data_IF_214845381270
#
_entry.id   IF_214845381270
#
_cell.length_a   1.000
_cell.length_b   1.000
_cell.length_c   1.000
_cell.angle_alpha   90.00
_cell.angle_beta   90.00
_cell.angle_gamma   90.00
#
_symmetry.space_group_name_H-M   'P 1'
#
loop_
_entity.id
_entity.type
_entity.pdbx_description
1 polymer ?
#
# COMPACT_ATOMS: atom_id res chain seq x y z
N UNK A 1 -8.06 8.78 -9.30
CA UNK A 1 -7.77 7.52 -10.29
C UNK A 1 -7.33 6.40 -9.70
N UNK A 2 -6.57 5.57 -8.92
CA UNK A 2 -6.16 4.97 -8.05
C UNK A 2 -7.95 4.48 -7.77
N UNK A 3 -8.34 4.82 -6.98
CA UNK A 3 -9.49 4.41 -6.73
C UNK A 3 -11.13 4.00 -7.65
N UNK A 4 -10.90 5.29 -8.59
CA UNK A 4 -11.78 4.29 -9.71
C UNK A 4 -11.18 3.10 -10.80
N UNK A 5 -10.64 3.04 -10.88
CA UNK A 5 -10.05 1.79 -11.49
C UNK A 5 -10.25 0.40 -10.86
N UNK A 6 -9.86 0.57 -8.90
CA UNK A 6 -10.61 -0.42 -7.84
C UNK A 6 -11.88 -0.75 -8.02
N UNK A 7 -12.83 0.81 -8.10
CA UNK A 7 -13.97 0.05 -8.08
C UNK A 7 -14.09 -0.03 -9.35
N UNK A 8 -13.91 0.22 -10.46
CA UNK A 8 -13.80 -1.16 -11.61
C UNK A 8 -13.79 -2.18 -11.61
N UNK A 9 -12.71 -2.74 -11.09
CA UNK A 9 -12.28 -3.95 -11.19
C UNK A 9 -13.11 -4.81 -9.55
N UNK A 10 -14.15 -3.92 -9.26
CA UNK A 10 -15.21 -4.70 -8.59
C UNK A 10 -15.13 -4.81 -7.00
N UNK A 11 -13.97 -3.57 -6.64
CA UNK A 11 -13.41 -3.49 -5.15
C UNK A 11 -14.67 -2.70 -4.39
N UNK A 12 -14.85 -3.11 -3.33
CA UNK A 12 -15.53 -2.55 -2.52
C UNK A 12 -15.47 -1.90 -1.33
N UNK A 13 -14.12 -2.23 -1.05
CA UNK A 13 -13.28 -1.89 0.61
C UNK A 13 -12.08 -1.73 0.13
N UNK A 14 -11.26 -1.07 0.14
CA UNK A 14 -10.05 -0.80 0.65
C UNK A 14 -9.76 0.15 1.66
N UNK A 15 -8.55 -0.19 2.31
CA UNK A 15 -7.63 0.89 2.74
C UNK A 15 -6.42 1.20 2.44
N UNK A 16 -6.60 2.68 2.52
CA UNK A 16 -4.66 3.51 1.76
C UNK A 16 -4.13 3.50 3.28
N UNK A 17 -2.90 3.73 2.49
CA UNK A 17 -1.68 3.78 3.96
C UNK A 17 -1.00 4.96 3.17
N UNK A 18 -1.03 6.09 3.43
CA UNK A 18 -0.20 7.20 3.44
C UNK A 18 0.47 7.94 4.04
N UNK A 19 2.03 7.69 3.79
CA UNK A 19 3.20 8.49 4.78
C UNK A 19 2.78 10.11 4.49
N UNK A 20 2.41 10.91 6.12
CA UNK A 20 2.40 11.98 5.78
C UNK A 20 3.65 12.48 6.19
N UNK A 21 4.29 13.04 5.44
CA UNK A 21 6.34 14.05 5.18
C UNK A 21 6.41 14.40 6.35
N UNK A 22 5.47 14.88 7.77
CA UNK A 22 6.01 15.18 8.42
C UNK A 22 6.14 14.68 10.02
N UNK A 23 5.60 13.46 10.11
CA UNK A 23 5.88 12.24 11.07
C UNK A 23 7.07 11.12 10.62
N UNK A 24 7.96 11.34 11.75
CA UNK A 24 9.21 10.58 11.78
C UNK A 24 8.52 8.92 12.36
N UNK A 25 7.36 8.97 13.06
CA UNK A 25 6.59 7.89 13.28
C UNK A 25 5.98 7.01 12.59
N UNK A 26 5.89 7.54 11.12
CA UNK A 26 5.34 7.34 10.17
C UNK A 26 5.95 5.60 9.48
N UNK A 27 7.53 5.53 10.24
CA UNK A 27 7.86 3.96 9.46
C UNK A 27 7.21 2.66 10.40
N UNK A 28 6.59 2.93 10.92
CA UNK A 28 5.80 2.16 11.58
C UNK A 28 4.57 1.40 10.82
N UNK A 29 4.09 2.34 9.83
CA UNK A 29 2.79 2.28 8.97
C UNK A 29 3.78 0.77 7.68
N UNK A 30 4.86 0.84 7.91
CA UNK A 30 5.58 0.08 6.97
C UNK A 30 6.34 -0.94 7.39
N UNK A 31 5.70 -1.42 8.84
CA UNK A 31 6.43 -2.62 9.24
C UNK A 31 5.63 -3.66 8.94
N UNK A 32 6.34 -4.92 8.90
CA UNK A 32 5.78 -5.77 8.64
C UNK A 32 4.58 -6.27 9.58
N UNK A 33 5.13 -6.05 11.16
CA UNK A 33 3.56 -6.05 12.11
C UNK A 33 2.39 -5.14 11.63
N UNK A 34 2.95 -4.40 11.20
CA UNK A 34 1.50 -3.04 10.87
C UNK A 34 0.93 -4.02 9.64
N UNK A 35 1.46 -4.05 9.02
CA UNK A 35 0.95 -5.04 7.70
C UNK A 35 -0.10 -6.08 8.16
N UNK A 36 0.75 -7.23 8.73
CA UNK A 36 -0.05 -8.31 9.52
C UNK A 36 -1.23 -8.07 9.79
N UNK A 37 -1.11 -7.09 11.20
CA UNK A 37 -2.47 -6.28 11.83
C UNK A 37 -3.87 -5.72 10.48
N UNK A 38 -3.38 -5.00 9.68
CA UNK A 38 -4.02 -4.73 8.90
C UNK A 38 -4.51 -5.79 7.99
N UNK A 39 -4.09 -7.14 7.50
CA UNK A 39 -4.32 -8.15 6.76
C UNK A 39 -5.47 -8.85 7.59
N UNK A 40 -5.00 -8.89 8.90
CA UNK A 40 -6.53 -9.42 9.89
C UNK A 40 -7.53 -8.95 10.18
N UNK A 41 -7.43 -7.78 9.59
CA UNK A 41 -9.27 -6.55 9.26
C UNK A 41 -9.58 -6.50 8.26
N UNK A 42 -8.72 -6.79 7.22
CA UNK A 42 -9.51 -6.93 5.86
C UNK A 42 -10.85 -7.83 6.01
N UNK A 43 -11.80 -7.42 5.26
CA UNK A 43 -13.00 -8.39 5.26
C UNK A 43 -12.23 -9.25 3.59
N UNK A 44 -13.15 -10.22 3.58
CA UNK A 44 -13.09 -11.40 2.24
C UNK A 44 -12.95 -10.67 1.21
N UNK A 45 -11.65 -10.49 0.22
CA UNK A 45 -11.87 -9.71 -1.05
C UNK A 45 -11.06 -8.30 -0.74
N UNK A 46 -11.31 -7.78 0.22
CA UNK A 46 -10.91 -6.68 0.70
C UNK A 46 -8.89 -6.34 -0.02
N UNK A 47 -8.49 -5.15 -0.14
CA UNK A 47 -7.18 -4.97 -1.00
C UNK A 47 -6.80 -3.76 0.35
N UNK A 48 -5.70 -3.52 0.29
CA UNK A 48 -4.47 -2.96 0.83
C UNK A 48 -4.14 -1.79 -0.36
N UNK A 49 -3.71 -0.68 -0.32
CA UNK A 49 -3.29 0.24 -1.05
C UNK A 49 -1.89 1.32 -0.40
N UNK A 50 -1.05 0.67 -0.45
CA UNK A 50 0.28 1.62 0.25
C UNK A 50 0.81 2.40 -1.19
N UNK A 51 1.25 4.43 -0.59
CA UNK A 51 1.99 5.28 -1.31
C UNK A 51 3.01 5.04 -1.11
N UNK A 52 4.00 4.75 -1.61
CA UNK A 52 5.26 4.81 -1.97
C UNK A 52 6.68 6.01 -2.42
N UNK A 53 5.34 7.01 -3.11
CA UNK A 53 6.24 8.14 -3.35
C UNK A 53 6.80 8.26 -4.86
N UNK A 54 6.95 9.01 -5.20
CA UNK A 54 7.77 9.11 -6.84
C UNK A 54 8.67 7.79 -7.22
N UNK A 55 8.40 7.32 -7.44
CA UNK A 55 9.63 6.26 -8.40
C UNK A 55 10.86 6.88 -9.02
N UNK A 56 10.41 7.79 -9.75
CA UNK A 56 11.74 8.13 -10.66
C UNK A 56 12.68 8.47 -9.45
N UNK A 57 12.48 9.56 -8.19
CA UNK A 57 13.29 10.05 -7.69
C UNK A 57 13.85 8.52 -6.13
N UNK A 58 13.28 7.61 -6.23
CA UNK A 58 12.89 6.81 -4.87
C UNK A 58 12.75 5.31 -5.28
N UNK A 59 13.49 4.78 -6.00
CA UNK A 59 12.88 3.12 -6.55
C UNK A 59 12.43 2.35 -5.29
N UNK A 60 14.02 2.36 -4.34
CA UNK A 60 14.06 1.62 -3.72
C UNK A 60 12.71 1.30 -2.74
N UNK A 61 11.89 2.84 -2.06
CA UNK A 61 11.44 2.80 -1.31
C UNK A 61 9.65 1.55 -1.79
N UNK A 62 9.53 1.90 -3.55
CA UNK A 62 8.50 1.11 -3.74
C UNK A 62 9.18 -0.47 -3.04
N UNK A 63 10.11 -0.92 -3.85
CA UNK A 63 10.28 -2.40 -3.42
C UNK A 63 11.07 -2.41 -1.57
N UNK A 64 11.23 -1.71 -0.78
CA UNK A 64 10.75 -1.99 0.22
C UNK A 64 9.48 -2.36 0.97
N UNK A 65 9.02 -1.50 0.01
CA UNK A 65 7.36 -1.74 0.86
C UNK A 65 6.65 -2.64 0.02
N UNK A 66 7.68 -2.89 -0.92
CA UNK A 66 6.29 -4.50 -1.58
C UNK A 66 7.09 -5.73 -1.31
N UNK A 67 8.38 -6.23 -0.91
CA UNK A 67 8.95 -6.89 0.07
C UNK A 67 8.26 -7.19 1.56
N UNK A 68 8.52 -6.02 2.31
CA UNK A 68 7.45 -6.02 3.59
C UNK A 68 6.05 -6.58 3.26
N UNK A 69 5.31 -6.07 2.55
CA UNK A 69 3.78 -6.62 2.25
C UNK A 69 4.09 -7.88 1.86
N UNK A 70 5.32 -8.59 1.57
CA UNK A 70 4.82 -9.82 0.41
C UNK A 70 4.98 -10.87 2.46
N UNK A 71 6.18 -10.20 3.04
CA UNK A 71 6.59 -10.97 4.24
C UNK A 71 5.26 -10.50 5.66
N UNK A 72 4.54 -10.24 5.44
CA UNK A 72 3.57 -9.99 6.05
C UNK A 72 2.38 -11.17 5.77
N UNK A 73 2.57 -12.15 4.47
CA UNK A 73 1.63 -12.25 3.65
C UNK A 73 0.80 -12.07 2.82
N UNK A 74 0.59 -10.74 2.23
CA UNK A 74 0.36 -10.61 1.44
C UNK A 74 0.25 -10.41 -0.61
N UNK A 75 -0.64 -10.97 -1.17
CA UNK A 75 -0.72 -10.49 -2.32
C UNK A 75 0.05 -9.53 -2.94
N UNK A 76 1.08 -9.12 -4.10
CA UNK A 76 0.97 -7.89 -4.22
C UNK A 76 1.23 -7.50 -5.30
N UNK A 77 0.81 -6.64 -6.13
CA UNK A 77 0.91 -6.13 -7.50
C UNK A 77 1.35 -4.44 -7.61
N UNK A 78 2.67 -4.56 -7.64
CA UNK A 78 3.21 -3.08 -7.51
C UNK A 78 2.54 -2.22 -8.81
N UNK A 79 1.93 -1.40 -8.93
CA UNK A 79 2.13 -0.33 -9.65
C UNK A 79 2.19 1.12 -9.82
N UNK A 80 2.27 1.98 -11.30
CA UNK A 80 2.54 3.29 -10.87
C UNK A 80 1.17 4.26 -11.85
N UNK A 81 0.83 5.16 -11.02
CA UNK A 81 -0.07 5.99 -11.60
C UNK A 81 0.99 7.58 -12.02
N UNK A 82 0.01 7.51 -13.03
CA UNK A 82 0.57 9.02 -13.81
C UNK A 82 -0.57 9.66 -13.42
N UNK A 83 -0.19 10.95 -12.64
CA UNK A 83 -1.10 11.73 -12.36
C UNK A 83 -1.34 12.50 -13.92
N UNK A 84 -2.78 13.18 -13.65
CA UNK A 84 -3.22 13.89 -15.03
C UNK A 84 -3.74 15.20 -14.47
#
# INVERSE_FOLDING_TARGET
DTVRRLLDDGYRHFVELSPHPAITESSKLYSQEFYGLARRVLAPGGRLVAHTGPVAGRPRVLWTVESTLRAAGLGTAPYRVTGR
#
